data_IF_469196349112
#
_entry.id   IF_469196349112
#
_cell.length_a   1.000
_cell.length_b   1.000
_cell.length_c   1.000
_cell.angle_alpha   90.00
_cell.angle_beta   90.00
_cell.angle_gamma   90.00
#
_symmetry.space_group_name_H-M   'P 1'
#
loop_
_entity.id
_entity.type
_entity.pdbx_description
1 polymer ?
#
# COMPACT_ATOMS: atom_id res chain seq x y z
N UNK A 1 3.29 -14.23 2.40
CA UNK A 1 1.33 -14.67 1.63
C UNK A 1 0.58 -13.79 2.94
N UNK A 2 1.46 -13.81 4.19
CA UNK A 2 0.31 -13.03 4.94
C UNK A 2 0.79 -11.42 5.58
N UNK A 3 1.94 -11.04 5.19
CA UNK A 3 2.37 -9.59 5.44
C UNK A 3 1.85 -9.34 3.85
N UNK A 4 1.91 -9.57 2.29
CA UNK A 4 0.89 -9.45 1.45
C UNK A 4 -0.51 -8.79 1.81
N UNK A 5 -0.87 -9.88 2.21
CA UNK A 5 -2.59 -9.55 2.89
C UNK A 5 -2.99 -8.89 3.35
N UNK A 6 -2.15 -8.40 4.44
CA UNK A 6 -2.31 -7.15 5.20
C UNK A 6 -1.95 -6.07 4.71
N UNK A 7 -1.07 -5.77 3.79
CA UNK A 7 -0.75 -4.63 3.42
C UNK A 7 -1.74 -4.81 1.96
N UNK A 8 -2.24 -5.11 1.48
CA UNK A 8 -3.43 -5.52 0.34
C UNK A 8 -4.64 -4.81 0.67
N UNK A 9 -4.82 -4.94 2.17
CA UNK A 9 -6.23 -4.98 3.19
C UNK A 9 -6.37 -3.68 3.57
N UNK A 10 -4.67 -2.88 3.99
CA UNK A 10 -4.68 -1.42 4.45
C UNK A 10 -4.50 -0.88 3.10
N UNK A 11 -4.05 -0.78 1.97
CA UNK A 11 -3.26 0.08 0.88
C UNK A 11 -4.55 0.07 -0.04
N UNK A 12 -5.43 -0.88 0.21
CA UNK A 12 -6.94 -1.20 -1.09
C UNK A 12 -8.31 0.08 -0.71
N UNK A 13 -8.70 0.27 0.64
CA UNK A 13 -9.24 0.99 1.38
C UNK A 13 -8.59 3.01 0.18
N UNK A 14 -7.68 3.44 0.47
CA UNK A 14 -7.31 4.40 -0.40
C UNK A 14 -7.23 4.69 -1.60
N UNK A 15 -7.80 3.34 -2.68
CA UNK A 15 -7.21 3.25 -3.95
C UNK A 15 -9.25 3.74 -4.13
N UNK A 16 -10.18 3.87 -3.31
CA UNK A 16 -11.66 4.30 -3.73
C UNK A 16 -11.41 5.64 -2.84
N UNK A 17 -10.21 6.06 -1.93
CA UNK A 17 -11.08 7.35 -1.53
C UNK A 17 -10.64 8.81 -2.45
N UNK A 18 -10.27 8.26 -4.15
CA UNK A 18 -9.62 9.52 -4.82
C UNK A 18 -10.37 10.19 -5.06
N UNK A 19 -9.98 11.89 -4.54
CA UNK A 19 -10.73 12.99 -5.04
C UNK A 19 -11.42 13.70 -6.24
N UNK A 20 -10.61 12.88 -7.22
CA UNK A 20 -10.72 12.74 -8.71
C UNK A 20 -10.71 11.75 -9.48
N UNK A 21 -11.82 11.68 -10.35
CA UNK A 21 -12.23 10.87 -11.16
C UNK A 21 -11.20 10.64 -12.93
N UNK A 22 -10.36 11.68 -12.92
CA UNK A 22 -8.90 11.64 -13.83
C UNK A 22 -7.84 10.57 -13.01
N UNK A 23 -8.29 10.13 -11.96
CA UNK A 23 -7.34 8.81 -11.55
C UNK A 23 -8.16 7.96 -11.12
N UNK A 24 -7.56 6.73 -11.70
CA UNK A 24 -8.17 5.19 -11.04
C UNK A 24 -6.85 4.27 -10.66
N UNK A 25 -7.03 3.88 -9.67
CA UNK A 25 -6.28 3.21 -8.62
C UNK A 25 -6.96 1.73 -8.66
N UNK A 26 -6.42 0.41 -9.14
CA UNK A 26 -6.63 -0.91 -8.85
C UNK A 26 -5.42 -1.53 -7.90
N UNK A 27 -5.31 -1.99 -6.96
CA UNK A 27 -4.63 -2.83 -5.98
C UNK A 27 -5.26 -4.66 -6.18
N UNK A 28 -4.10 -5.63 -6.59
CA UNK A 28 -4.37 -6.36 -6.72
C UNK A 28 -3.20 -7.17 -6.06
N UNK A 29 -4.06 -8.58 -5.56
CA UNK A 29 -2.95 -9.14 -4.47
C UNK A 29 -2.88 -10.53 -5.47
N UNK A 30 -1.34 -10.42 -5.58
CA UNK A 30 -0.50 -11.95 -6.59
C UNK A 30 0.44 -12.16 -5.92
N UNK A 31 0.12 -13.89 -6.29
CA UNK A 31 1.51 -14.79 -5.30
C UNK A 31 2.32 -14.07 -5.12
N UNK A 32 3.16 -13.40 -5.93
CA UNK A 32 4.78 -13.00 -5.47
C UNK A 32 4.57 -11.44 -4.67
N UNK A 33 3.60 -10.91 -4.60
CA UNK A 33 2.86 -9.70 -3.96
C UNK A 33 2.00 -8.74 -4.05
N UNK A 34 1.87 -7.36 -4.96
CA UNK A 34 0.88 -6.21 -4.64
C UNK A 34 1.17 -6.12 -6.36
N UNK A 35 0.16 -6.10 -7.47
CA UNK A 35 -0.01 -5.78 -8.37
C UNK A 35 -0.76 -3.99 -8.70
N UNK A 36 0.19 -3.02 -8.75
CA UNK A 36 -1.09 -1.72 -8.97
C UNK A 36 -0.75 -1.05 -10.38
N UNK A 37 -2.11 -1.10 -10.48
CA UNK A 37 -2.36 -0.48 -11.47
C UNK A 37 -3.41 0.88 -11.36
N UNK A 38 -2.17 1.93 -12.22
CA UNK A 38 -2.76 3.53 -12.19
C UNK A 38 -2.93 3.94 -13.50
N UNK A 39 -4.10 4.39 -13.62
CA UNK A 39 -4.89 4.73 -14.70
C UNK A 39 -4.52 6.81 -14.44
N UNK A 40 -4.03 7.40 -15.16
CA UNK A 40 -4.32 9.15 -15.09
C UNK A 40 -4.43 9.72 -16.44
N UNK A 41 -5.13 10.70 -16.72
CA UNK A 41 -5.50 11.39 -17.69
C UNK A 41 -4.06 12.29 -17.87
N UNK A 42 -3.39 12.67 -17.28
CA UNK A 42 -1.68 13.71 -17.50
C UNK A 42 -0.92 12.59 -16.30
N UNK A 43 0.77 13.04 -16.87
CA UNK A 43 1.65 12.74 -16.12
C UNK A 43 1.66 13.31 -14.98
N UNK A 44 1.12 14.27 -14.60
CA UNK A 44 1.36 15.13 -12.96
C UNK A 44 0.06 13.89 -12.11
N UNK A 45 -0.59 14.06 -12.62
CA UNK A 45 -1.70 13.30 -11.79
C UNK A 45 -1.42 11.80 -11.70
N UNK A 46 -0.77 10.84 -12.62
CA UNK A 46 -0.21 9.92 -12.71
C UNK A 46 0.67 9.89 -11.60
N UNK A 47 2.03 10.72 -11.12
CA UNK A 47 3.17 10.73 -10.61
C UNK A 47 2.57 11.18 -9.42
N UNK A 48 1.49 12.00 -9.01
CA UNK A 48 1.07 12.54 -7.54
C UNK A 48 0.57 10.94 -7.18
N UNK A 49 -0.55 10.35 -8.26
CA UNK A 49 -1.22 8.95 -7.79
C UNK A 49 0.03 7.99 -7.15
N UNK A 50 0.95 8.12 -8.22
CA UNK A 50 2.27 6.65 -7.70
C UNK A 50 2.88 7.20 -6.12
N UNK A 51 3.49 8.51 -5.98
CA UNK A 51 3.78 8.70 -5.30
C UNK A 51 3.38 8.48 -3.74
N UNK A 52 2.14 8.79 -3.97
CA UNK A 52 1.13 8.61 -3.17
C UNK A 52 0.94 7.47 -2.33
N UNK A 53 0.56 6.19 -3.37
CA UNK A 53 0.31 4.91 -3.16
C UNK A 53 2.08 3.97 -2.66
N UNK A 54 2.86 4.43 -3.17
CA UNK A 54 4.35 4.11 -2.69
C UNK A 54 4.63 4.32 -1.30
N UNK A 55 4.18 5.98 -0.63
CA UNK A 55 4.25 5.98 0.40
C UNK A 55 3.48 5.53 1.33
N UNK A 56 2.21 5.22 1.14
CA UNK A 56 1.35 4.53 2.02
C UNK A 56 1.88 2.91 2.07
N UNK A 57 2.69 2.06 1.20
CA UNK A 57 2.86 1.02 1.11
C UNK A 57 4.05 0.98 2.29
N UNK A 58 4.79 2.21 1.59
CA UNK A 58 6.01 2.24 2.86
C UNK A 58 5.78 2.34 4.14
N UNK A 59 4.80 3.31 4.46
CA UNK A 59 4.02 3.14 5.70
C UNK A 59 3.94 1.85 6.18
N UNK A 60 3.19 1.16 5.46
CA UNK A 60 2.21 -0.17 6.14
C UNK A 60 3.65 -1.07 6.41
N UNK A 61 4.84 -1.33 5.96
CA UNK A 61 6.02 -2.06 5.48
C UNK A 61 6.45 -1.79 7.13
N UNK A 62 6.41 -0.18 7.05
CA UNK A 62 7.59 0.18 8.79
C UNK A 62 6.40 0.17 9.81
N UNK A 63 4.88 0.07 9.78
CA UNK A 63 4.56 -0.36 11.06
C UNK A 63 4.39 -1.88 11.28
N UNK A 64 4.05 -2.34 10.18
CA UNK A 64 4.56 -4.16 10.25
C UNK A 64 5.78 -3.99 10.82
N UNK A 65 7.16 -3.85 10.18
CA UNK A 65 8.29 -4.18 11.23
C UNK A 65 8.34 -3.47 12.80
N UNK A 66 7.61 -2.48 12.67
CA UNK A 66 7.83 -2.02 14.09
C UNK A 66 7.11 -3.03 15.42
N UNK A 67 5.99 -3.38 14.78
CA UNK A 67 4.96 -4.37 15.15
C UNK A 67 5.92 -5.74 15.77
N UNK A 68 6.40 -6.32 14.50
CA UNK A 68 7.31 -7.62 15.04
C UNK A 68 8.65 -7.01 15.83
N UNK A 69 9.26 -6.12 15.84
CA UNK A 69 10.26 -6.16 16.29
C UNK A 69 9.66 -5.96 18.06
N UNK A 70 8.81 -5.07 18.24
CA UNK A 70 7.86 -5.17 19.56
C UNK A 70 7.85 -6.76 20.22
N UNK A 71 7.14 -7.01 19.03
CA UNK A 71 6.93 -8.59 19.54
C UNK A 71 8.10 -9.71 19.69
N UNK A 72 8.84 -9.18 19.40
CA UNK A 72 10.25 -10.22 19.48
C UNK A 72 10.90 -9.61 20.81
N UNK A 73 11.01 -8.45 21.31
CA UNK A 73 11.60 -7.74 22.31
C UNK A 73 10.63 -8.32 23.54
N UNK A 74 9.32 -8.38 23.46
CA UNK A 74 8.22 -9.11 24.25
C UNK A 74 8.83 -10.38 24.46
N UNK A 75 9.22 -11.22 23.92
CA UNK A 75 9.10 -12.55 24.06
C UNK A 75 10.38 -12.91 24.73
N UNK A 76 11.17 -11.78 24.73
CA UNK A 76 12.46 -12.13 25.64
C UNK A 76 12.42 -12.06 27.01
N UNK A 77 11.71 -11.45 27.62
CA UNK A 77 11.65 -11.36 28.77
C UNK A 77 10.16 -12.66 29.32
#
# INVERSE_FOLDING_TARGET
>A
PEERDIIYKSVSIEAGELPSKRTRVDIIAVNEGLKIVIQAEDVVSLRAALNSFLRFIDSSLKSIRAIFELERSSSID
#
